data_IF_639181410896
#
_entry.id   IF_639181410896
#
_cell.length_a   1.000
_cell.length_b   1.000
_cell.length_c   1.000
_cell.angle_alpha   90.00
_cell.angle_beta   90.00
_cell.angle_gamma   90.00
#
_symmetry.space_group_name_H-M   'P 1'
#
loop_
_entity.id
_entity.type
_entity.pdbx_description
1 polymer ?
#
# COMPACT_ATOMS: atom_id res chain seq x y z
N UNK A 1 -30.60 -15.63 4.43
CA UNK A 1 -29.40 -15.35 5.07
C UNK A 1 -28.33 -14.97 3.63
N UNK A 2 -28.00 -14.19 3.01
CA UNK A 2 -27.62 -14.18 1.53
C UNK A 2 -26.33 -13.22 1.44
N UNK A 3 -25.51 -12.91 1.45
CA UNK A 3 -24.90 -12.23 0.65
C UNK A 3 -23.91 -12.49 0.21
N UNK A 4 -24.15 -12.17 -1.19
CA UNK A 4 -23.78 -12.54 -2.94
C UNK A 4 -21.76 -11.65 -2.84
N UNK A 5 -21.27 -12.78 -2.28
CA UNK A 5 -19.55 -12.47 -2.29
C UNK A 5 -19.48 -12.34 -4.32
N UNK A 6 -19.81 -11.85 -5.00
CA UNK A 6 -19.18 -11.60 -6.39
C UNK A 6 -18.28 -10.63 -6.38
N UNK A 7 -17.08 -10.86 -6.74
CA UNK A 7 -16.35 -10.02 -7.43
C UNK A 7 -15.09 -9.66 -6.86
N UNK A 8 -14.74 -9.89 -5.56
CA UNK A 8 -13.03 -9.42 -4.58
C UNK A 8 -12.30 -10.82 -5.38
N UNK A 9 -11.91 -10.73 -6.47
CA UNK A 9 -10.08 -11.19 -6.56
C UNK A 9 -9.75 -10.69 -5.37
N UNK A 10 -8.83 -11.57 -4.39
CA UNK A 10 -8.24 -11.25 -3.03
C UNK A 10 -6.95 -10.15 -3.94
N UNK A 11 -6.66 -9.36 -4.27
CA UNK A 11 -5.38 -8.13 -4.63
C UNK A 11 -4.36 -9.22 -4.28
N UNK A 12 -3.94 -9.60 -4.69
CA UNK A 12 -2.49 -10.17 -4.59
C UNK A 12 -1.86 -9.13 -4.37
N UNK A 13 -0.66 -9.40 -3.38
CA UNK A 13 -0.18 -8.12 -2.58
C UNK A 13 1.11 -7.51 -3.86
N UNK A 14 1.78 -8.83 -4.42
CA UNK A 14 2.46 -8.77 -5.94
C UNK A 14 2.00 -8.01 -7.24
N UNK A 15 0.55 -7.31 -6.82
CA UNK A 15 0.14 -6.41 -8.11
C UNK A 15 0.26 -4.98 -7.20
N UNK A 16 0.11 -4.91 -5.76
CA UNK A 16 0.48 -3.60 -5.20
C UNK A 16 1.68 -2.63 -5.49
N UNK A 17 1.41 -2.09 -6.89
CA UNK A 17 2.39 -0.96 -6.71
C UNK A 17 2.70 -0.01 -5.63
N UNK A 18 4.27 -0.65 -5.48
CA UNK A 18 4.68 0.44 -4.54
C UNK A 18 4.54 1.74 -4.44
N UNK A 19 4.25 2.28 -5.50
CA UNK A 19 4.33 4.06 -5.71
C UNK A 19 2.74 4.30 -5.39
N UNK A 20 1.84 3.84 -5.78
CA UNK A 20 0.35 3.78 -5.10
C UNK A 20 0.24 3.49 -4.26
N UNK A 21 0.44 2.54 -3.38
CA UNK A 21 1.12 2.31 -1.95
C UNK A 21 1.09 3.59 -1.17
N UNK A 22 2.30 4.24 -1.35
CA UNK A 22 2.87 5.25 -0.47
C UNK A 22 2.30 6.47 -0.98
N UNK A 23 1.23 6.55 -1.78
CA UNK A 23 0.60 7.98 -2.40
C UNK A 23 -0.68 7.30 -1.21
N UNK A 24 -0.96 6.90 -1.25
CA UNK A 24 -2.39 6.41 -0.66
C UNK A 24 -2.28 6.00 0.70
N UNK A 25 -1.31 5.90 1.18
CA UNK A 25 -1.17 5.70 2.66
C UNK A 25 -0.11 6.62 3.77
N UNK A 26 0.45 7.63 2.82
CA UNK A 26 1.03 8.31 3.38
C UNK A 26 0.74 9.45 3.77
N UNK A 27 0.93 10.67 4.87
CA UNK A 27 0.81 11.65 4.61
C UNK A 27 1.99 12.97 3.73
N UNK A 28 0.94 13.64 2.93
CA UNK A 28 1.91 14.81 2.20
C UNK A 28 1.85 16.02 3.39
N UNK A 29 3.19 16.35 3.72
CA UNK A 29 3.46 17.49 4.50
C UNK A 29 4.89 18.30 4.15
N UNK A 30 4.41 19.36 4.39
CA UNK A 30 5.26 20.52 3.85
C UNK A 30 6.16 20.41 5.00
N UNK A 31 7.51 20.82 4.60
CA UNK A 31 9.00 20.90 4.74
C UNK A 31 9.09 22.29 5.32
N UNK A 32 9.54 22.08 6.72
CA UNK A 32 9.81 23.38 8.27
C UNK A 32 10.20 24.63 7.31
N UNK A 33 11.27 24.12 6.37
CA UNK A 33 12.25 25.41 6.12
C UNK A 33 11.74 25.76 4.59
N UNK A 34 11.09 24.76 4.25
CA UNK A 34 10.54 25.15 2.48
C UNK A 34 9.25 24.86 2.19
N UNK A 35 8.14 25.87 2.53
CA UNK A 35 6.62 25.08 2.76
C UNK A 35 6.15 24.71 1.41
N UNK A 36 6.77 25.22 -0.11
CA UNK A 36 6.81 24.70 -1.07
C UNK A 36 6.81 23.72 -1.53
N UNK A 37 7.56 22.63 -0.91
CA UNK A 37 7.82 21.24 -0.94
C UNK A 37 6.97 20.50 0.19
N UNK A 38 6.70 19.51 -0.19
CA UNK A 38 5.70 18.70 0.21
C UNK A 38 6.08 17.04 0.23
N UNK A 39 6.51 16.49 1.29
CA UNK A 39 7.25 15.02 1.30
C UNK A 39 6.00 14.02 1.74
N UNK A 40 6.00 12.67 1.30
CA UNK A 40 4.98 11.92 1.91
C UNK A 40 5.62 11.25 3.54
N UNK A 41 5.25 11.59 4.17
CA UNK A 41 5.76 11.42 5.65
C UNK A 41 4.88 9.88 6.12
N UNK A 42 5.69 9.08 6.62
CA UNK A 42 5.43 8.20 7.39
C UNK A 42 4.84 8.12 8.98
N UNK A 43 3.63 7.93 9.16
CA UNK A 43 3.26 7.18 10.67
C UNK A 43 2.86 6.37 11.16
N UNK A 44 2.00 5.79 12.06
CA UNK A 44 1.86 4.87 12.90
C UNK A 44 0.66 4.11 12.26
N UNK A 45 -0.07 4.41 11.56
CA UNK A 45 -1.02 3.92 10.28
C UNK A 45 -0.40 3.48 9.23
N UNK A 46 0.67 3.71 8.68
CA UNK A 46 0.93 4.20 7.16
C UNK A 46 1.04 2.34 6.53
N UNK A 47 1.19 1.40 7.72
CA UNK A 47 1.46 0.10 7.23
C UNK A 47 2.57 -0.36 6.29
N UNK A 48 3.22 0.47 6.31
CA UNK A 48 4.66 0.29 5.26
C UNK A 48 5.62 -0.88 5.23
N UNK A 49 5.48 -1.64 6.27
CA UNK A 49 5.45 -2.87 6.81
C UNK A 49 5.43 -3.69 6.06
N UNK A 50 3.99 -4.07 5.03
CA UNK A 50 3.35 -4.88 4.42
C UNK A 50 4.04 -4.40 2.73
N UNK A 51 5.17 -3.71 2.58
CA UNK A 51 5.47 -3.86 1.72
C UNK A 51 7.08 -4.75 1.45
N UNK A 52 7.03 -4.81 3.26
CA UNK A 52 8.53 -5.77 3.01
C UNK A 52 8.61 -7.15 3.38
N UNK A 53 6.95 -7.74 3.65
CA UNK A 53 6.59 -9.07 4.23
C UNK A 53 6.86 -9.63 2.52
N UNK A 54 7.02 -10.52 2.81
CA UNK A 54 7.46 -11.63 1.10
C UNK A 54 5.72 -11.86 1.08
N UNK A 55 5.63 -11.91 -0.30
CA UNK A 55 4.61 -13.30 -0.65
C UNK A 55 4.77 -14.31 -0.25
N UNK A 56 3.87 -14.85 0.79
CA UNK A 56 4.00 -16.41 1.06
C UNK A 56 3.93 -17.12 -0.71
N UNK A 57 5.35 -17.62 -0.94
CA UNK A 57 5.70 -18.40 -2.01
C UNK A 57 4.60 -19.27 -2.29
N UNK A 58 3.90 -18.63 -3.31
CA UNK A 58 2.56 -19.69 -4.22
C UNK A 58 2.46 -19.06 -5.69
N UNK A 59 3.57 -19.08 -6.24
CA UNK A 59 3.51 -18.79 -7.71
C UNK A 59 4.21 -20.28 -8.64
N UNK A 60 3.65 -21.26 -8.24
CA UNK A 60 4.49 -22.16 -8.91
C UNK A 60 3.32 -22.25 -9.94
N UNK A 61 3.83 -21.63 -11.30
CA UNK A 61 3.51 -21.75 -12.60
C UNK A 61 3.90 -22.51 -13.37
N UNK A 62 3.88 -23.85 -14.09
CA UNK A 62 4.39 -24.95 -14.92
C UNK A 62 5.98 -24.70 -15.25
#
# INVERSE_FOLDING_TARGET
>A
MNENVAGLTPIHRADLDPAEFIKANMRLQPVPSLPEIRLYTAHPGSGLRRLLEPEDGSHEHA
#
